data_IF_036589385773
#
_entry.id   IF_036589385773
#
_cell.length_a   1.000
_cell.length_b   1.000
_cell.length_c   1.000
_cell.angle_alpha   90.00
_cell.angle_beta   90.00
_cell.angle_gamma   90.00
#
_symmetry.space_group_name_H-M   'P 1'
#
loop_
_entity.id
_entity.type
_entity.pdbx_description
1 polymer ?
#
# COMPACT_ATOMS: atom_id res chain seq x y z
N UNK A 1 23.48 40.32 15.10
CA UNK A 1 22.64 39.50 16.03
C UNK A 1 21.74 38.75 15.26
N UNK A 2 21.41 37.41 15.66
CA UNK A 2 20.36 36.11 15.21
C UNK A 2 20.18 35.42 15.63
N UNK A 3 18.91 35.47 15.18
CA UNK A 3 17.54 34.76 16.13
C UNK A 3 17.60 33.50 16.06
N UNK A 4 17.96 32.87 17.72
CA UNK A 4 17.35 31.38 17.98
C UNK A 4 16.27 30.63 18.26
N UNK A 5 15.81 29.71 16.88
CA UNK A 5 14.43 29.34 17.45
C UNK A 5 14.54 27.92 17.83
N UNK A 6 14.10 27.68 18.82
CA UNK A 6 13.42 26.65 19.10
C UNK A 6 12.12 26.05 19.19
N UNK A 7 11.88 24.62 18.79
CA UNK A 7 10.06 23.84 18.61
C UNK A 7 10.35 23.02 19.43
N UNK A 8 9.12 22.77 20.41
CA UNK A 8 8.84 21.41 21.37
C UNK A 8 7.74 21.12 20.31
N UNK A 9 7.87 19.81 19.89
CA UNK A 9 6.67 19.18 19.62
C UNK A 9 6.30 17.76 20.33
N UNK A 10 5.02 17.39 21.07
CA UNK A 10 4.63 16.52 21.59
C UNK A 10 3.20 15.47 21.09
N UNK A 11 3.73 14.24 20.57
CA UNK A 11 2.71 13.44 19.73
C UNK A 11 2.62 12.07 20.35
N UNK A 12 0.95 12.15 20.71
CA UNK A 12 0.81 10.86 21.32
C UNK A 12 0.46 9.64 20.92
N UNK A 13 0.90 9.67 19.47
CA UNK A 13 1.01 8.61 18.31
C UNK A 13 1.95 8.24 17.63
N UNK A 14 2.84 7.46 17.78
CA UNK A 14 4.62 7.67 16.80
C UNK A 14 3.98 7.74 15.44
N UNK A 15 3.20 7.68 14.64
CA UNK A 15 2.80 7.57 13.48
C UNK A 15 2.25 9.23 13.11
N UNK A 16 1.49 9.74 14.03
CA UNK A 16 0.87 10.84 13.98
C UNK A 16 1.27 11.99 13.03
N UNK A 17 2.79 12.14 13.25
CA UNK A 17 3.58 12.81 12.25
C UNK A 17 3.50 12.35 11.13
N UNK A 18 3.72 11.05 10.79
CA UNK A 18 3.86 10.38 9.31
C UNK A 18 2.31 9.88 8.86
N UNK A 19 1.60 10.24 9.41
CA UNK A 19 0.05 10.55 8.69
C UNK A 19 0.13 11.19 7.71
N UNK A 20 0.40 12.47 7.87
CA UNK A 20 0.72 13.58 6.58
C UNK A 20 1.35 12.81 5.34
N UNK A 21 1.96 11.81 5.81
CA UNK A 21 3.60 11.33 4.95
C UNK A 21 2.98 10.18 4.13
N UNK A 22 1.72 9.72 4.81
CA UNK A 22 1.31 8.15 4.47
C UNK A 22 0.68 8.09 2.92
N UNK A 23 0.29 9.77 2.59
CA UNK A 23 -0.79 9.50 1.28
C UNK A 23 0.55 9.46 0.27
N UNK A 24 1.66 9.92 0.37
CA UNK A 24 2.43 9.25 -0.68
C UNK A 24 2.69 7.90 -1.09
N UNK A 25 2.08 6.75 -0.19
CA UNK A 25 2.03 5.37 -0.29
C UNK A 25 0.81 5.30 -0.99
N UNK A 26 0.30 5.88 -0.82
CA UNK A 26 -1.33 5.53 -1.53
C UNK A 26 -0.97 5.58 -3.24
N UNK A 27 -0.77 4.28 -3.76
CA UNK A 27 -0.20 4.62 -5.27
C UNK A 27 -1.51 3.94 -5.77
N UNK A 28 -2.22 4.20 -6.81
CA UNK A 28 -2.70 3.44 -7.63
C UNK A 28 -1.60 2.02 -8.30
N UNK A 29 -2.20 0.39 -8.49
CA UNK A 29 -1.29 -0.64 -8.44
C UNK A 29 -1.00 -0.41 -9.67
N UNK A 30 0.46 -0.96 -10.31
CA UNK A 30 0.62 -0.75 -11.56
C UNK A 30 1.65 -1.69 -11.58
N UNK A 31 2.50 -1.71 -12.78
CA UNK A 31 3.21 -2.86 -13.52
C UNK A 31 3.11 -4.53 -13.32
N UNK A 32 4.30 -5.47 -13.44
CA UNK A 32 4.04 -7.16 -13.47
C UNK A 32 3.89 -7.59 -12.06
N UNK A 33 3.37 -8.48 -11.74
CA UNK A 33 3.10 -9.06 -10.85
C UNK A 33 3.75 -8.44 -9.05
N UNK A 34 5.33 -8.02 -9.19
CA UNK A 34 6.01 -7.99 -8.61
C UNK A 34 5.27 -6.44 -8.26
N UNK A 35 5.25 -5.74 -9.53
CA UNK A 35 6.05 -4.34 -8.80
C UNK A 35 4.27 -4.01 -7.97
N UNK A 36 2.94 -4.40 -8.84
CA UNK A 36 1.87 -4.28 -8.15
C UNK A 36 1.50 -5.03 -7.29
N UNK A 37 2.34 -5.99 -6.43
CA UNK A 37 2.20 -6.24 -4.93
C UNK A 37 2.89 -5.15 -4.37
N UNK A 38 3.77 -4.07 -4.87
CA UNK A 38 4.96 -3.68 -3.79
C UNK A 38 4.24 -2.10 -4.04
N UNK A 39 3.51 -2.01 -4.72
CA UNK A 39 1.83 -1.13 -4.41
C UNK A 39 0.87 -1.24 -4.27
N UNK A 40 0.31 -2.43 -3.99
CA UNK A 40 -0.57 -2.76 -3.17
C UNK A 40 -0.79 -3.00 -2.02
N UNK A 41 0.12 -3.45 -1.69
CA UNK A 41 0.34 -3.68 -0.58
C UNK A 41 0.28 -2.21 0.72
N UNK A 42 0.79 -1.54 0.52
CA UNK A 42 1.21 -0.18 1.28
C UNK A 42 -0.56 0.21 1.65
N UNK A 43 -0.94 -0.04 0.31
CA UNK A 43 -2.21 0.96 -0.01
C UNK A 43 -3.52 0.14 1.28
N UNK A 44 -3.22 -1.61 1.17
CA UNK A 44 -4.22 -1.71 2.25
C UNK A 44 -3.44 -1.84 3.69
N UNK A 45 -1.95 -1.81 4.00
CA UNK A 45 -1.35 -1.65 5.41
C UNK A 45 -1.90 -0.33 6.05
N UNK A 46 -1.70 0.95 4.76
CA UNK A 46 -2.40 2.30 5.66
C UNK A 46 -3.90 2.50 5.62
N UNK A 47 -4.83 1.70 5.28
CA UNK A 47 -5.81 1.22 5.18
C UNK A 47 -6.33 0.95 6.47
N UNK A 48 -5.60 0.11 6.92
CA UNK A 48 -5.84 -1.06 8.17
C UNK A 48 -4.99 -0.15 9.42
N UNK A 49 -4.55 0.78 9.28
CA UNK A 49 -3.49 0.87 10.14
C UNK A 49 -4.56 2.70 10.94
N UNK A 50 -4.70 3.00 9.69
CA UNK A 50 -5.68 4.46 9.82
C UNK A 50 -6.81 4.30 10.16
N UNK A 51 -7.81 2.70 9.91
CA UNK A 51 -9.01 2.35 10.60
C UNK A 51 -8.74 2.53 11.75
N UNK A 52 -7.58 1.56 12.31
CA UNK A 52 -7.73 1.27 13.62
C UNK A 52 -7.17 2.02 14.61
N UNK A 53 -6.62 3.15 13.98
CA UNK A 53 -6.26 4.30 14.91
C UNK A 53 -7.71 5.64 15.16
N UNK A 54 -8.77 5.20 13.92
CA UNK A 54 -9.62 6.27 13.85
C UNK A 54 -9.42 7.30 13.45
N UNK A 55 -8.63 7.04 12.23
CA UNK A 55 -7.79 8.52 11.20
C UNK A 55 -8.48 8.26 10.19
N UNK A 56 -9.32 7.27 9.55
CA UNK A 56 -9.63 7.38 8.38
C UNK A 56 -10.63 7.66 8.31
N UNK A 57 -10.80 9.08 7.22
CA UNK A 57 -11.36 10.03 6.53
C UNK A 57 -12.01 8.75 5.50
N UNK A 58 -13.47 9.48 4.80
CA UNK A 58 -14.52 8.84 4.24
C UNK A 58 -13.77 9.11 2.66
N UNK A 59 -13.26 10.24 2.41
CA UNK A 59 -12.65 10.24 0.98
C UNK A 59 -11.22 9.43 0.81
N UNK A 60 -10.28 9.29 1.46
CA UNK A 60 -9.27 8.31 1.86
C UNK A 60 -9.23 7.23 2.01
N UNK A 61 -10.77 6.94 2.40
CA UNK A 61 -11.00 5.48 2.70
C UNK A 61 -11.48 5.20 1.08
N UNK A 62 -12.60 6.20 0.38
CA UNK A 62 -12.87 5.91 -0.98
C UNK A 62 -11.48 5.63 -2.03
N UNK A 63 -10.97 6.18 -1.68
CA UNK A 63 -9.76 6.26 -2.61
C UNK A 63 -8.78 4.96 -2.32
N UNK A 64 -8.25 4.13 -1.05
CA UNK A 64 -7.76 3.22 -0.62
C UNK A 64 -8.48 2.30 -1.09
N UNK A 65 -9.55 1.77 -0.89
CA UNK A 65 -10.36 1.14 -1.60
C UNK A 65 -10.50 0.62 -2.96
N UNK A 66 -10.92 1.91 -3.85
CA UNK A 66 -10.26 1.68 -5.09
C UNK A 66 -9.13 1.11 -5.75
N UNK A 67 -8.26 1.95 -5.23
CA UNK A 67 -6.27 1.28 -5.41
C UNK A 67 -6.49 -0.19 -5.15
N UNK A 68 -7.07 -0.63 -3.80
CA UNK A 68 -6.81 -2.18 -3.58
C UNK A 68 -8.38 -2.94 -4.69
N UNK A 69 -9.04 -2.35 -4.77
CA UNK A 69 -9.55 -3.47 -6.56
C UNK A 69 -9.15 -3.30 -7.50
N UNK A 70 -8.20 -2.13 -7.68
CA UNK A 70 -7.73 -2.29 -8.77
C UNK A 70 -6.80 -2.97 -9.06
N UNK A 71 -5.70 -3.02 -7.93
CA UNK A 71 -4.29 -3.82 -7.29
C UNK A 71 -4.96 -5.17 -7.54
N UNK A 72 -6.07 -5.77 -6.53
CA UNK A 72 -6.47 -7.33 -6.68
C UNK A 72 -7.07 -7.50 -8.14
N UNK A 73 -7.61 -6.97 -8.96
CA UNK A 73 -8.04 -7.31 -10.00
C UNK A 73 -6.96 -7.15 -11.12
N UNK A 74 -6.17 -6.69 -11.09
CA UNK A 74 -4.72 -6.66 -11.53
C UNK A 74 -4.30 -7.95 -11.48
N UNK A 75 -4.19 -8.19 -10.11
CA UNK A 75 -2.96 -9.08 -9.40
C UNK A 75 -3.50 -10.52 -9.30
N UNK A 76 -4.87 -10.52 -9.74
CA UNK A 76 -5.40 -12.18 -10.72
C UNK A 76 -5.15 -12.05 -11.86
N UNK A 77 -4.41 -11.11 -12.34
CA UNK A 77 -4.30 -11.63 -13.72
C UNK A 77 -2.63 -12.36 -14.10
N UNK A 78 -1.95 -12.63 -13.10
CA UNK A 78 -0.48 -13.13 -12.65
C UNK A 78 -0.91 -14.23 -11.87
N UNK A 79 -2.45 -14.81 -11.53
CA UNK A 79 -2.41 -16.50 -11.04
C UNK A 79 -2.69 -17.62 -12.16
N UNK A 80 -2.05 -18.26 -11.48
CA UNK A 80 -1.36 -19.67 -12.42
C UNK A 80 -2.69 -20.64 -11.87
N UNK A 81 -2.94 -21.73 -12.68
CA UNK A 81 -4.01 -22.56 -12.67
C UNK A 81 -4.07 -23.64 -11.46
N UNK A 82 -2.85 -24.03 -10.85
CA UNK A 82 -2.02 -24.14 -9.96
C UNK A 82 -2.74 -23.55 -8.69
N UNK A 83 -2.92 -21.90 -8.67
CA UNK A 83 -2.98 -20.94 -7.99
C UNK A 83 -2.02 -19.74 -7.24
N UNK A 84 -0.79 -20.90 -7.36
CA UNK A 84 0.49 -19.59 -7.25
C UNK A 84 0.51 -18.29 -8.45
N UNK A 85 0.91 -17.60 -8.13
CA UNK A 85 1.59 -16.32 -8.39
C UNK A 85 2.77 -15.68 -9.04
N UNK A 86 2.96 -15.21 -9.99
CA UNK A 86 4.54 -15.11 -10.25
C UNK A 86 4.54 -13.56 -11.61
N UNK A 87 5.39 -13.27 -11.80
CA UNK A 87 5.92 -11.60 -12.67
C UNK A 87 4.75 -11.56 -13.31
N UNK A 88 4.80 -12.45 -14.23
CA UNK A 88 4.05 -12.72 -15.63
C UNK A 88 2.96 -13.41 -16.00
N UNK A 89 2.47 -13.89 -14.73
CA UNK A 89 1.25 -14.96 -14.99
C UNK A 89 1.96 -16.57 -15.73
N UNK A 90 0.52 -17.16 -16.25
CA UNK A 90 1.18 -17.77 -17.01
C UNK A 90 2.09 -17.57 -18.51
N UNK A 91 2.61 -16.68 -18.32
CA UNK A 91 4.13 -16.51 -19.46
C UNK A 91 5.26 -17.12 -18.87
N UNK A 92 5.07 -17.13 -17.14
CA UNK A 92 6.14 -17.78 -16.82
C UNK A 92 5.79 -19.30 -16.44
N UNK A 93 6.53 -20.20 -16.42
CA UNK A 93 6.63 -21.50 -16.45
C UNK A 93 6.37 -21.65 -15.24
N UNK A 94 6.63 -20.93 -14.16
CA UNK A 94 6.25 -21.62 -12.89
C UNK A 94 5.50 -20.28 -12.03
N UNK A 95 5.14 -20.65 -10.48
CA UNK A 95 5.04 -19.72 -9.83
C UNK A 95 5.85 -18.88 -8.80
N UNK A 96 6.15 -18.09 -8.22
CA UNK A 96 6.86 -17.57 -7.63
C UNK A 96 6.57 -17.90 -5.97
N UNK A 97 7.50 -18.46 -5.37
CA UNK A 97 7.20 -18.86 -4.06
C UNK A 97 7.10 -16.97 -3.05
N UNK A 98 7.62 -16.11 -3.41
CA UNK A 98 8.03 -14.90 -2.88
C UNK A 98 6.38 -14.42 -3.18
N UNK A 99 5.81 -14.20 -4.00
CA UNK A 99 4.14 -13.78 -4.41
C UNK A 99 3.24 -14.59 -4.60
N UNK A 100 3.42 -15.85 -3.92
CA UNK A 100 2.03 -16.42 -3.60
C UNK A 100 2.16 -16.76 -2.50
N UNK A 101 3.07 -16.69 -1.32
CA UNK A 101 3.16 -16.73 0.56
C UNK A 101 2.24 -15.72 0.95
#
# INVERSE_FOLDING_TARGET
>A
PGSVRGSVSVVGDIMGPSIQGLEHLLRIPFGCGEQNMVTLAPNVHVGQYLASVGRLLPDLRRRITNNIIVGYGRQLTYRHNDGSFSAFGTSDAEGSTWLTA
#
